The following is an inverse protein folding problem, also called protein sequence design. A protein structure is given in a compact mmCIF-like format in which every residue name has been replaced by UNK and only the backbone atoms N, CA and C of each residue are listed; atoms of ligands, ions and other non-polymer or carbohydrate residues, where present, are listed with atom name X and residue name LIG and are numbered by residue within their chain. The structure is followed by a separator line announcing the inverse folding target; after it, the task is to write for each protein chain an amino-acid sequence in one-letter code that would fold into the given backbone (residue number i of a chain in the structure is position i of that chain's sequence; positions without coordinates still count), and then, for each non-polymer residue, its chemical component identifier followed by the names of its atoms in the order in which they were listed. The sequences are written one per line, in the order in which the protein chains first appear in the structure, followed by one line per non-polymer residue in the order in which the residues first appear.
data_IF_605264877779
#
_entry.id   IF_605264877779
#
_cell.length_a   1.000
_cell.length_b   1.000
_cell.length_c   1.000
_cell.angle_alpha   90.00
_cell.angle_beta   90.00
_cell.angle_gamma   90.00
#
_symmetry.space_group_name_H-M   'P 1'
#
loop_
_entity.id
_entity.type
_entity.pdbx_description
1 polymer ?
#
# COMPACT_ATOMS: atom_id res chain seq x y z
N UNK A 1 12.49 16.29 0.27
CA UNK A 1 12.40 15.12 1.24
C UNK A 1 11.25 14.99 1.76
N UNK A 2 10.77 13.77 2.45
CA UNK A 2 9.77 13.31 2.71
C UNK A 2 9.44 13.72 3.84
N UNK A 3 8.19 14.55 4.71
CA UNK A 3 8.13 14.48 5.44
C UNK A 3 7.74 13.44 6.29
N UNK A 4 7.72 13.49 8.28
CA UNK A 4 7.52 12.25 8.45
C UNK A 4 5.58 11.63 8.23
N UNK A 5 5.01 12.68 8.20
CA UNK A 5 3.73 11.86 7.47
C UNK A 5 3.39 11.68 6.35
N UNK A 6 4.08 12.07 5.51
CA UNK A 6 4.42 11.74 3.83
C UNK A 6 4.55 10.28 4.11
N UNK A 7 5.65 10.26 4.87
CA UNK A 7 6.39 8.96 4.82
C UNK A 7 5.30 7.78 5.60
N UNK A 8 4.84 8.22 6.66
CA UNK A 8 3.82 7.27 7.22
C UNK A 8 2.68 6.65 6.30
N UNK A 9 2.07 8.09 5.62
CA UNK A 9 0.51 7.76 4.35
C UNK A 9 1.59 6.86 3.55
N UNK A 10 2.95 6.63 3.25
CA UNK A 10 3.32 5.65 2.08
C UNK A 10 3.73 4.10 2.47
N UNK A 11 3.76 4.17 4.30
CA UNK A 11 3.83 3.09 4.87
C UNK A 11 2.40 2.45 5.03
N UNK A 12 1.33 3.31 5.33
CA UNK A 12 -0.16 2.75 5.49
C UNK A 12 -0.46 2.56 3.94
N UNK A 13 -0.28 3.16 2.89
CA UNK A 13 -1.16 2.65 1.46
C UNK A 13 0.05 1.14 1.12
N UNK A 14 1.01 1.42 1.26
CA UNK A 14 1.60 -0.19 1.44
C UNK A 14 1.19 -1.34 1.94
N UNK A 15 0.33 -0.79 3.12
CA UNK A 15 0.01 -2.21 4.19
C UNK A 15 -1.62 -2.43 4.32
N UNK A 16 -2.28 -1.44 3.48
CA UNK A 16 -3.78 -1.31 4.08
C UNK A 16 -4.28 -0.70 2.72
N UNK A 17 -4.56 -1.73 1.62
CA UNK A 17 -5.36 -1.08 0.31
C UNK A 17 -6.70 -0.23 0.10
N UNK A 18 -7.15 -0.59 1.46
CA UNK A 18 -8.90 -0.56 1.67
C UNK A 18 -9.67 0.23 3.02
N UNK A 19 -8.93 0.88 3.81
CA UNK A 19 -9.63 0.54 5.02
C UNK A 19 -9.26 2.03 5.64
N UNK A 20 -8.72 2.67 5.45
CA UNK A 20 -7.74 4.09 6.49
C UNK A 20 -8.22 5.22 5.24
N UNK A 21 -8.59 6.00 6.10
CA UNK A 21 -8.64 7.38 5.82
C UNK A 21 -7.24 8.31 6.11
N UNK A 22 -7.00 8.45 4.25
CA UNK A 22 -5.73 8.76 4.43
C UNK A 22 -5.54 10.43 4.21
N UNK A 23 -4.50 11.19 4.81
CA UNK A 23 -4.95 12.44 4.41
C UNK A 23 -4.68 12.74 3.01
N UNK A 24 -5.77 13.67 2.75
CA UNK A 24 -5.45 14.14 0.98
C UNK A 24 -4.15 14.83 0.44
N UNK A 25 -3.93 15.61 1.81
CA UNK A 25 -2.65 16.44 1.48
C UNK A 25 -1.88 15.61 1.36
N UNK A 26 -1.02 14.62 2.40
CA UNK A 26 -0.06 13.90 2.35
C UNK A 26 -0.16 12.87 0.89
N UNK A 27 -1.62 12.43 0.76
CA UNK A 27 -1.68 11.61 -0.82
C UNK A 27 -1.27 12.09 -1.60
N UNK A 28 -2.01 13.09 -2.30
CA UNK A 28 -1.92 14.35 -3.18
C UNK A 28 0.15 14.41 -3.19
N UNK A 29 0.73 14.89 -2.46
CA UNK A 29 2.22 14.67 -2.34
C UNK A 29 2.87 13.55 -2.86
N UNK A 30 2.50 12.38 -2.53
CA UNK A 30 2.94 11.12 -2.86
C UNK A 30 2.32 10.66 -4.21
N UNK A 31 1.58 11.25 -4.48
CA UNK A 31 1.14 11.04 -5.86
C UNK A 31 1.88 12.31 -7.18
N UNK A 32 1.84 13.34 -6.81
CA UNK A 32 3.08 14.37 -7.44
C UNK A 32 4.38 13.95 -7.69
N UNK A 33 5.37 12.95 -6.30
CA UNK A 33 6.18 12.10 -6.59
C UNK A 33 5.92 11.20 -7.23
N UNK A 34 5.39 10.42 -7.77
CA UNK A 34 5.28 9.00 -8.25
C UNK A 34 5.40 7.67 -7.58
N UNK A 35 5.28 8.28 -5.94
CA UNK A 35 5.30 7.03 -5.13
C UNK A 35 4.09 6.35 -4.64
N UNK A 36 3.10 6.90 -4.99
CA UNK A 36 1.89 6.25 -5.24
C UNK A 36 1.35 6.57 -6.52
N UNK A 37 0.03 5.49 -7.34
CA UNK A 37 -0.72 5.79 -8.25
C UNK A 37 -2.24 5.54 -7.73
N UNK A 38 -2.89 6.08 -8.06
CA UNK A 38 -4.37 5.82 -8.25
C UNK A 38 -4.89 4.35 -9.28
N UNK A 39 -5.12 3.81 -8.87
CA UNK A 39 -5.69 2.48 -9.39
C UNK A 39 -7.33 1.99 -9.00
N UNK A 40 -8.50 1.79 -10.51
CA UNK A 40 -9.90 1.50 -10.32
C UNK A 40 -10.02 -0.03 -9.36
N UNK A 41 -10.27 0.03 -8.53
CA UNK A 41 -10.36 -1.22 -7.25
C UNK A 41 -11.94 -1.47 -7.60
N UNK A 42 -12.61 -0.86 -8.17
CA UNK A 42 -13.97 -1.30 -8.92
C UNK A 42 -15.06 -0.59 -8.50
N UNK A 43 -16.16 -0.56 -9.24
CA UNK A 43 -17.48 0.12 -8.89
C UNK A 43 -17.31 1.77 -9.08
N UNK A 44 -16.34 2.25 -9.79
CA UNK A 44 -16.10 3.51 -10.24
C UNK A 44 -15.37 4.27 -8.75
N UNK A 45 -14.29 3.26 -7.63
CA UNK A 45 -13.53 3.27 -6.88
C UNK A 45 -12.41 3.37 -7.16
N UNK A 46 -11.00 4.55 -6.31
CA UNK A 46 -9.89 4.70 -7.17
C UNK A 46 -9.32 4.19 -5.46
N UNK A 47 -8.61 3.27 -5.62
CA UNK A 47 -7.45 2.85 -4.72
C UNK A 47 -6.45 3.56 -4.40
N UNK A 48 -5.44 4.07 -3.55
CA UNK A 48 -4.10 3.96 -3.56
C UNK A 48 -3.02 3.09 -3.74
N UNK A 49 -2.54 2.84 -4.39
CA UNK A 49 -1.35 1.78 -4.44
C UNK A 49 0.25 2.32 -4.45
N UNK A 50 1.42 1.85 -4.00
CA UNK A 50 2.63 1.82 -4.08
C UNK A 50 3.22 1.34 -5.50
N UNK A 51 3.57 2.42 -6.09
CA UNK A 51 4.44 2.39 -7.29
C UNK A 51 5.78 1.52 -6.92
N UNK A 52 6.21 1.33 -8.16
CA UNK A 52 7.64 0.34 -7.75
C UNK A 52 8.76 1.28 -7.85
N UNK A 53 8.38 2.89 -7.47
CA UNK A 53 9.71 3.82 -7.05
C UNK A 53 9.40 4.02 -5.76
N UNK A 54 7.89 3.99 -5.15
CA UNK A 54 7.45 3.96 -3.44
C UNK A 54 8.17 2.75 -2.82
N UNK A 55 8.07 1.60 -3.82
CA UNK A 55 8.61 0.69 -3.19
C UNK A 55 10.37 0.59 -2.91
N UNK A 56 11.20 0.84 -3.74
CA UNK A 56 12.48 1.56 -3.69
C UNK A 56 12.64 2.40 -2.62
N UNK A 57 12.22 3.38 -2.37
CA UNK A 57 12.68 4.26 -1.19
C UNK A 57 12.09 3.64 0.20
N UNK A 58 11.04 2.69 0.20
CA UNK A 58 10.89 1.80 1.09
C UNK A 58 11.63 1.32 1.78
N UNK A 59 12.86 0.13 0.84
CA UNK A 59 13.57 -0.62 0.85
C UNK A 59 14.99 0.38 1.40
N UNK A 60 15.53 1.03 1.00
CA UNK A 60 15.84 1.82 0.73
C UNK A 60 16.16 2.72 2.66
N UNK A 61 14.87 3.08 3.08
CA UNK A 61 14.64 3.43 4.24
C UNK A 61 14.85 2.13 5.70
N UNK A 62 14.84 1.06 4.99
CA UNK A 62 15.13 -0.02 5.69
C UNK A 62 13.69 -0.97 5.89
N UNK A 63 12.59 0.23 5.72
CA UNK A 63 11.06 -0.65 5.50
C UNK A 63 10.60 -2.54 4.84
N UNK A 64 10.89 -3.07 5.70
CA UNK A 64 10.92 -4.77 4.76
C UNK A 64 9.42 -4.88 4.65
N UNK A 65 8.52 -3.84 4.60
CA UNK A 65 7.18 -4.44 4.68
C UNK A 65 6.70 -5.88 5.15
N UNK A 66 5.60 -6.16 5.69
CA UNK A 66 4.75 -6.98 6.65
C UNK A 66 4.88 -8.52 5.92
N UNK A 67 6.51 -9.28 6.04
CA UNK A 67 6.12 -10.68 5.21
C UNK A 67 5.45 -11.66 6.11
N UNK A 68 4.58 -11.06 6.99
CA UNK A 68 3.58 -11.61 7.63
C UNK A 68 2.19 -12.20 6.57
N UNK A 69 1.77 -11.31 5.92
CA UNK A 69 0.88 -11.94 5.06
C UNK A 69 0.93 -13.34 4.10
N UNK A 70 2.24 -13.11 3.51
CA UNK A 70 2.73 -14.08 3.07
C UNK A 70 2.42 -15.88 3.51
N UNK A 71 2.53 -15.87 4.96
CA UNK A 71 2.07 -16.78 5.53
C UNK A 71 0.64 -17.07 5.99
N UNK A 72 -0.65 -16.21 5.96
CA UNK A 72 -1.44 -15.99 6.31
C UNK A 72 -2.62 -16.16 5.07
N UNK A 73 -2.15 -15.44 4.13
CA UNK A 73 -3.16 -16.15 2.91
C UNK A 73 -3.15 -17.69 2.40
N UNK A 74 -1.71 -18.19 1.92
CA UNK A 74 -2.11 -19.87 2.29
C UNK A 74 -2.50 -20.57 2.92
N UNK A 75 -3.10 -20.02 4.18
CA UNK A 75 -4.19 -20.58 5.22
C UNK A 75 -5.63 -20.70 4.81
N UNK A 76 -5.95 -19.43 3.85
CA UNK A 76 -7.55 -18.88 3.68
C UNK A 76 -7.73 -19.64 2.94
N UNK A 77 -7.21 -20.79 1.55
CA UNK A 77 -7.73 -21.07 0.56
C UNK A 77 -8.07 -22.50 0.26
N UNK A 78 -7.29 -23.63 1.08
CA UNK A 78 -7.59 -24.64 0.79
C UNK A 78 -8.11 -25.85 1.45
N UNK A 79 -9.02 -25.17 1.90
CA UNK A 79 -10.62 -26.20 3.01
C UNK A 79 -11.36 -25.57 2.54
N UNK A 80 -11.66 -25.34 1.09
CA UNK A 80 -13.18 -24.80 0.74
C UNK A 80 -13.50 -25.89 -0.35
N UNK A 81 -12.97 -26.65 -1.16
CA UNK A 81 -12.97 -27.35 -2.04
C UNK A 81 -12.14 -28.47 -2.33
N UNK A 82 -12.49 -29.62 -1.63
CA UNK A 82 -12.01 -31.09 -1.46
C UNK A 82 -13.25 -31.66 -1.25
N UNK A 83 -14.09 -31.94 -1.95
CA UNK A 83 -15.32 -33.34 -1.80
C UNK A 83 -16.46 -33.21 -0.19
#
# INVERSE_FOLDING_TARGET
MLSPHEFATLMLVHDTQDRLELDPVDLEALLERGLVSLEECGAGHWCPHVTPHGFALLRAMGWQGDMARARQGASRGQEASAR
#
